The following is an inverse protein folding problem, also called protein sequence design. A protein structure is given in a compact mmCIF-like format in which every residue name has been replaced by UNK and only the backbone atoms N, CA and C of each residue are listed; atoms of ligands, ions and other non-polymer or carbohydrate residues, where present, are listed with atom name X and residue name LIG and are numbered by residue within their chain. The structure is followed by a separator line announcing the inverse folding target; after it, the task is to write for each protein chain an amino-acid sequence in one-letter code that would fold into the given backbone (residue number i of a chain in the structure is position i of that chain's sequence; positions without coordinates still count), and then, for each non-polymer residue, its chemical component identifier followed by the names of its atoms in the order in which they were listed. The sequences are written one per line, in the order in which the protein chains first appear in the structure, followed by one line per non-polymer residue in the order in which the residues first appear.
data_IF_615956944780
#
_entry.id   IF_615956944780
#
_cell.length_a   1.000
_cell.length_b   1.000
_cell.length_c   1.000
_cell.angle_alpha   90.00
_cell.angle_beta   90.00
_cell.angle_gamma   90.00
#
_symmetry.space_group_name_H-M   'P 1'
#
loop_
_entity.id
_entity.type
_entity.pdbx_description
1 polymer ?
#
# COMPACT_ATOMS: atom_id res chain seq x y z
N UNK A 1 -26.04 -10.89 4.42
CA UNK A 1 -25.56 -10.00 4.16
C UNK A 1 -24.74 -9.34 5.52
N UNK A 2 -23.28 -9.41 5.10
CA UNK A 2 -22.43 -9.12 6.35
C UNK A 2 -22.40 -7.36 6.49
N UNK A 3 -23.24 -7.49 7.29
CA UNK A 3 -22.70 -5.63 7.83
C UNK A 3 -21.67 -5.67 8.83
N UNK A 4 -20.29 -5.46 7.84
CA UNK A 4 -19.37 -5.82 8.68
C UNK A 4 -18.77 -3.78 9.06
N UNK A 5 -18.38 -3.37 9.90
CA UNK A 5 -17.97 -2.20 10.33
C UNK A 5 -17.32 -1.52 8.90
N UNK A 6 -17.26 -0.94 7.97
CA UNK A 6 -16.12 -0.50 7.15
C UNK A 6 -15.26 0.26 8.17
N UNK A 7 -14.20 0.17 8.86
CA UNK A 7 -13.01 0.22 9.06
C UNK A 7 -12.90 0.89 8.01
N UNK A 8 -11.99 2.39 8.34
CA UNK A 8 -12.27 3.55 6.87
C UNK A 8 -10.55 3.11 6.35
N UNK A 9 -10.00 2.13 6.22
CA UNK A 9 -8.61 1.39 6.08
C UNK A 9 -8.59 1.62 4.52
N UNK A 10 -7.24 2.19 4.57
CA UNK A 10 -7.20 2.79 2.97
C UNK A 10 -6.76 1.64 2.11
N UNK A 11 -7.62 1.30 0.69
CA UNK A 11 -7.74 0.55 0.03
C UNK A 11 -6.49 0.04 -0.68
N UNK A 12 -5.94 -0.87 -1.53
CA UNK A 12 -4.99 -1.55 -2.07
C UNK A 12 -4.56 0.47 -3.23
N UNK A 13 -3.42 0.43 -2.98
CA UNK A 13 -2.69 1.75 -3.95
C UNK A 13 -1.77 1.02 -4.91
N UNK A 14 -1.98 1.16 -6.29
CA UNK A 14 -1.09 0.64 -7.71
C UNK A 14 0.57 1.35 -7.56
N UNK A 15 1.71 1.21 -7.44
CA UNK A 15 2.38 1.78 -7.28
C UNK A 15 2.55 2.80 -8.93
N UNK A 16 3.12 3.96 -8.52
CA UNK A 16 2.82 5.15 -9.59
C UNK A 16 1.90 5.77 -8.88
N UNK A 17 1.11 5.92 -8.31
CA UNK A 17 -0.03 6.69 -7.22
C UNK A 17 1.11 6.97 -6.07
N UNK A 18 0.12 8.47 -5.87
CA UNK A 18 0.32 9.20 -4.68
C UNK A 18 -0.29 8.27 -3.47
N UNK A 19 0.09 8.61 -2.26
CA UNK A 19 0.12 7.61 -1.11
C UNK A 19 -1.54 8.05 -0.54
N UNK A 20 -2.40 7.64 -0.02
CA UNK A 20 -3.49 8.66 0.47
C UNK A 20 -3.63 8.84 1.80
N UNK A 21 -2.86 8.13 2.48
CA UNK A 21 -2.55 8.32 3.80
C UNK A 21 -1.30 7.85 4.29
N UNK A 22 -0.68 8.77 5.41
CA UNK A 22 1.03 8.50 6.10
C UNK A 22 0.42 7.45 6.72
N UNK A 23 1.61 6.78 7.03
CA UNK A 23 2.00 5.40 7.50
C UNK A 23 2.30 4.24 6.63
N UNK A 24 2.65 3.40 7.48
CA UNK A 24 2.98 2.00 7.15
C UNK A 24 2.31 1.37 6.01
N UNK A 25 2.93 0.66 4.96
CA UNK A 25 2.64 0.39 4.02
C UNK A 25 3.79 -0.73 3.65
N UNK A 26 2.69 -1.96 2.69
CA UNK A 26 3.45 -3.06 2.13
C UNK A 26 3.19 -3.81 0.99
N UNK A 27 3.88 -4.37 0.31
CA UNK A 27 3.48 -4.91 -1.04
C UNK A 27 4.38 -6.19 -1.05
N UNK A 28 3.03 -7.52 -1.26
CA UNK A 28 3.96 -8.70 -1.66
C UNK A 28 4.48 -8.68 -2.56
N UNK A 29 4.93 -7.78 -3.70
CA UNK A 29 5.98 -7.55 -4.68
C UNK A 29 6.83 -8.22 -4.59
N UNK A 30 7.60 -7.79 -3.04
CA UNK A 30 9.15 -7.79 -3.18
C UNK A 30 8.83 -8.07 -1.02
N UNK A 31 9.66 -9.10 -0.91
CA UNK A 31 9.64 -9.40 0.69
C UNK A 31 10.28 -8.17 1.42
N UNK A 32 10.49 -8.20 2.69
CA UNK A 32 10.85 -6.78 3.72
C UNK A 32 10.07 -5.28 2.71
N UNK A 33 9.19 -5.13 2.02
CA UNK A 33 8.96 -4.30 1.18
C UNK A 33 8.09 -3.03 1.87
N UNK A 34 7.45 -3.55 3.73
CA UNK A 34 7.19 -2.86 4.51
C UNK A 34 8.18 -1.69 4.52
N UNK A 35 7.29 -0.52 4.27
CA UNK A 35 7.92 0.87 4.76
C UNK A 35 6.78 1.67 4.87
N UNK A 36 6.95 2.95 5.65
CA UNK A 36 6.62 4.23 5.68
C UNK A 36 6.48 5.47 4.83
N UNK A 37 5.38 5.86 4.42
CA UNK A 37 4.72 6.67 3.14
C UNK A 37 4.32 7.77 3.72
N UNK A 38 4.31 8.79 3.17
CA UNK A 38 3.17 9.95 3.57
C UNK A 38 2.55 10.52 2.69
N UNK A 39 1.34 11.01 3.02
CA UNK A 39 0.57 11.61 1.96
C UNK A 39 1.13 12.79 0.92
N UNK A 40 0.75 12.14 -0.28
CA UNK A 40 0.88 12.38 -1.66
C UNK A 40 2.40 12.01 -1.97
N UNK A 41 2.97 11.62 -1.22
CA UNK A 41 4.46 10.43 -1.84
C UNK A 41 3.90 9.69 -2.67
N UNK A 42 4.78 9.70 -3.79
CA UNK A 42 4.69 8.51 -4.78
C UNK A 42 5.07 7.16 -4.50
N UNK A 43 4.44 6.62 -4.52
CA UNK A 43 4.69 5.16 -4.01
C UNK A 43 5.26 4.41 -5.29
N UNK A 44 6.55 3.76 -4.76
CA UNK A 44 7.65 3.29 -5.98
C UNK A 44 7.04 2.16 -6.63
N UNK A 45 7.48 1.01 -7.78
CA UNK A 45 6.68 0.27 -8.34
C UNK A 45 8.22 -0.52 -8.28
N UNK A 46 8.45 -1.68 -8.26
CA UNK A 46 8.96 -2.86 -8.04
C UNK A 46 9.02 -3.73 -9.66
N UNK A 47 10.56 -3.01 -10.10
CA UNK A 47 9.80 -3.68 -11.77
C UNK A 47 10.73 -4.94 -12.03
N UNK A 48 11.36 -5.31 -10.40
CA UNK A 48 11.88 -6.82 -10.75
C UNK A 48 11.30 -7.64 -10.31
N UNK A 49 9.49 -7.37 -9.60
CA UNK A 49 9.13 -8.15 -9.26
C UNK A 49 8.27 -9.70 -9.91
N UNK A 50 8.52 -10.77 -9.98
CA UNK A 50 7.51 -11.90 -10.55
C UNK A 50 6.22 -11.96 -10.37
N UNK A 51 5.41 -11.04 -9.62
CA UNK A 51 4.31 -11.11 -9.74
C UNK A 51 3.85 -9.89 -10.21
N UNK A 52 4.27 -9.23 -10.74
CA UNK A 52 3.58 -8.00 -11.53
C UNK A 52 3.98 -6.85 -11.11
N UNK A 53 2.30 -6.39 -11.40
CA UNK A 53 2.71 -4.85 -11.30
C UNK A 53 2.83 -4.74 -9.30
N UNK A 54 3.30 -4.13 -8.75
CA UNK A 54 3.54 -3.34 -7.26
C UNK A 54 1.99 -2.60 -6.74
N UNK A 55 2.13 -3.27 -5.81
CA UNK A 55 0.34 -2.82 -5.23
C UNK A 55 0.95 -2.91 -3.49
N UNK A 56 0.47 -1.77 -2.80
CA UNK A 56 0.73 -1.43 -1.53
C UNK A 56 -0.51 -1.59 -0.75
N UNK A 57 -0.80 -2.18 -0.05
CA UNK A 57 -1.74 -2.86 1.35
C UNK A 57 -1.17 -2.08 2.42
N UNK A 58 -2.39 -1.08 2.79
CA UNK A 58 -2.01 -0.56 4.27
C UNK A 58 -1.69 -1.46 5.45
N UNK A 59 -0.53 -0.83 6.20
CA UNK A 59 -0.14 -1.84 7.11
C UNK A 59 -0.80 -1.19 8.97
N UNK A 60 -0.53 -0.35 9.17
CA UNK A 60 -0.35 0.99 10.18
C UNK A 60 -0.46 1.97 10.27
N UNK A 61 -1.38 2.83 11.08
CA UNK A 61 -1.22 3.91 10.42
C UNK A 61 -0.01 4.30 11.56
N UNK A 62 0.91 5.55 11.58
CA UNK A 62 1.84 6.02 12.25
C UNK A 62 1.72 7.62 13.16
#
# INVERSE_FOLDING_TARGET
RSNTPKHNTPGPIHAGQPCPHTGYWFSPAQHNSRRHFTQGEIMPEFKDSPWGATIWYWSSAT
#
